data_IF_827720271481
#
_entry.id   IF_827720271481
#
_cell.length_a   1.000
_cell.length_b   1.000
_cell.length_c   1.000
_cell.angle_alpha   90.00
_cell.angle_beta   90.00
_cell.angle_gamma   90.00
#
_symmetry.space_group_name_H-M   'P 1'
#
loop_
_entity.id
_entity.type
_entity.pdbx_description
1 polymer ?
#
# COMPACT_ATOMS: atom_id res chain seq x y z
N UNK A 1 -14.81 30.52 -26.57
CA UNK A 1 -13.96 30.86 -25.72
C UNK A 1 -13.96 30.87 -24.32
N UNK A 2 -14.41 29.71 -23.63
CA UNK A 2 -13.95 28.97 -22.14
C UNK A 2 -14.70 27.91 -22.09
N UNK A 3 -14.20 27.10 -23.25
CA UNK A 3 -13.56 25.48 -23.36
C UNK A 3 -12.51 25.18 -23.22
N UNK A 4 -11.25 26.47 -23.24
CA UNK A 4 -9.98 25.84 -22.56
C UNK A 4 -9.66 25.68 -21.18
N UNK A 5 -10.33 26.34 -20.11
CA UNK A 5 -9.73 26.66 -18.79
C UNK A 5 -10.67 25.26 -17.82
N UNK A 6 -11.40 24.88 -18.64
CA UNK A 6 -12.50 23.55 -17.74
C UNK A 6 -11.34 22.46 -18.11
N UNK A 7 -10.61 22.36 -19.33
CA UNK A 7 -10.18 20.89 -19.50
C UNK A 7 -8.89 20.70 -18.66
N UNK A 8 -7.81 22.03 -18.35
CA UNK A 8 -6.76 22.12 -17.50
C UNK A 8 -6.70 22.11 -16.25
N UNK A 9 -7.90 21.95 -15.43
CA UNK A 9 -8.34 21.84 -14.23
C UNK A 9 -8.66 20.63 -13.70
N UNK A 10 -9.53 20.06 -14.75
CA UNK A 10 -10.06 18.57 -14.04
C UNK A 10 -8.53 17.62 -14.52
N UNK A 11 -7.79 17.52 -15.61
CA UNK A 11 -6.66 16.51 -15.29
C UNK A 11 -5.61 17.02 -14.34
N UNK A 12 -5.45 18.27 -13.86
CA UNK A 12 -4.41 18.53 -12.51
C UNK A 12 -5.23 17.64 -11.03
N UNK A 13 -6.36 18.36 -11.02
CA UNK A 13 -7.59 17.22 -10.22
C UNK A 13 -7.17 15.78 -10.05
N UNK A 14 -6.81 15.34 -10.49
CA UNK A 14 -7.09 13.69 -11.41
C UNK A 14 -5.50 13.24 -10.91
N UNK A 15 -4.80 14.39 -11.46
CA UNK A 15 -3.50 13.80 -11.01
C UNK A 15 -2.43 14.29 -9.41
N UNK A 16 -3.66 15.10 -9.07
CA UNK A 16 -3.48 15.79 -7.64
C UNK A 16 -4.15 14.55 -6.26
N UNK A 17 -4.93 13.61 -6.99
CA UNK A 17 -5.79 12.78 -6.41
C UNK A 17 -5.15 11.36 -6.00
N UNK A 18 -4.59 11.59 -7.46
CA UNK A 18 -3.70 10.56 -7.25
C UNK A 18 -2.53 10.37 -6.49
N UNK A 19 -1.94 11.67 -5.95
CA UNK A 19 -0.52 11.66 -5.53
C UNK A 19 -0.66 11.37 -3.46
N UNK A 20 -1.35 11.05 -3.40
CA UNK A 20 -1.72 11.07 -1.95
C UNK A 20 -1.07 9.84 -1.35
N UNK A 21 -0.88 8.78 -2.09
CA UNK A 21 -0.30 7.48 -1.80
C UNK A 21 1.11 7.39 -1.38
N UNK A 22 1.03 7.59 0.29
CA UNK A 22 2.79 7.51 1.03
C UNK A 22 3.32 5.80 0.62
N UNK A 23 4.11 5.66 0.00
CA UNK A 23 4.91 4.71 -0.16
C UNK A 23 5.35 3.74 0.88
N UNK A 24 5.74 4.89 1.99
CA UNK A 24 6.20 4.20 3.50
C UNK A 24 5.35 3.09 4.31
N UNK A 25 5.53 1.79 4.65
CA UNK A 25 4.74 1.29 5.30
C UNK A 25 5.52 0.85 6.68
N UNK A 26 5.17 1.18 7.86
CA UNK A 26 5.06 1.32 9.34
C UNK A 26 4.45 -0.10 9.79
N UNK A 27 5.31 -0.51 10.91
CA UNK A 27 4.58 -1.62 11.32
C UNK A 27 2.85 -1.53 11.44
N UNK A 28 2.01 -0.55 11.98
CA UNK A 28 0.94 -0.56 12.18
C UNK A 28 0.23 -0.46 10.33
N UNK A 29 1.07 0.00 9.60
CA UNK A 29 0.00 0.18 8.57
C UNK A 29 0.46 -1.41 7.70
N UNK A 30 1.09 -1.94 8.09
CA UNK A 30 1.25 -3.80 7.37
C UNK A 30 0.41 -4.41 8.31
N UNK A 31 0.29 -4.31 9.68
CA UNK A 31 -0.71 -5.35 10.64
C UNK A 31 -1.78 -4.67 10.60
N UNK A 32 -2.69 -3.58 10.43
CA UNK A 32 -3.45 -2.55 10.29
C UNK A 32 -4.25 -3.73 8.39
N UNK A 33 -3.62 -3.48 7.52
CA UNK A 33 -3.99 -4.43 6.11
C UNK A 33 -4.29 -5.84 6.20
N UNK A 34 -3.21 -6.29 6.89
CA UNK A 34 -3.19 -7.88 7.37
C UNK A 34 -5.27 -7.87 8.01
N UNK A 35 -4.89 -7.45 9.11
CA UNK A 35 -6.31 -7.93 10.46
C UNK A 35 -7.71 -7.41 9.19
N UNK A 36 -7.55 -6.78 8.77
CA UNK A 36 -8.87 -6.08 7.90
C UNK A 36 -9.00 -7.30 6.76
N UNK A 37 -8.13 -7.84 6.69
CA UNK A 37 -8.02 -8.88 5.17
C UNK A 37 -8.71 -10.58 6.13
N UNK A 38 -8.50 -10.38 7.76
CA UNK A 38 -9.03 -11.50 8.28
C UNK A 38 -7.57 -12.72 8.10
N UNK A 39 -6.54 -11.81 7.88
CA UNK A 39 -5.64 -13.64 7.57
C UNK A 39 -4.81 -13.53 8.78
N UNK A 40 -3.92 -14.36 8.72
CA UNK A 40 -2.74 -14.75 9.97
C UNK A 40 -1.36 -14.40 8.96
N UNK A 41 -0.57 -14.30 9.55
CA UNK A 41 0.44 -13.63 9.58
C UNK A 41 1.64 -14.74 7.99
N UNK A 42 0.70 -16.09 8.15
CA UNK A 42 1.16 -17.44 7.56
C UNK A 42 0.82 -16.64 6.17
N UNK A 43 -0.84 -16.84 6.21
CA UNK A 43 -1.46 -16.22 5.15
C UNK A 43 -1.35 -14.85 4.36
N UNK A 44 -0.79 -14.26 5.14
CA UNK A 44 -0.61 -12.48 4.64
C UNK A 44 0.80 -12.87 3.60
N UNK A 45 1.85 -13.40 4.33
CA UNK A 45 3.12 -13.61 3.88
C UNK A 45 3.14 -14.67 2.47
N UNK A 46 2.29 -15.41 2.54
CA UNK A 46 2.00 -16.19 1.62
C UNK A 46 1.39 -15.30 0.40
N UNK A 47 0.07 -14.51 0.70
CA UNK A 47 -0.35 -13.19 -0.46
C UNK A 47 1.16 -12.38 -0.92
N UNK A 48 1.57 -12.20 -0.20
CA UNK A 48 2.78 -11.04 -0.60
C UNK A 48 4.20 -11.41 -1.23
N UNK A 49 4.16 -13.07 -1.31
CA UNK A 49 5.29 -13.75 -1.71
C UNK A 49 6.88 -13.82 -0.69
N UNK A 50 6.25 -13.66 0.56
CA UNK A 50 7.55 -13.93 1.50
C UNK A 50 7.11 -15.00 2.78
N UNK A 51 8.35 -14.97 3.34
CA UNK A 51 8.25 -15.86 4.46
C UNK A 51 7.52 -15.12 5.78
N UNK A 52 6.70 -15.85 6.60
CA UNK A 52 6.39 -15.60 7.54
C UNK A 52 6.84 -14.82 8.63
N UNK A 53 8.04 -14.93 9.01
CA UNK A 53 9.50 -13.92 9.47
C UNK A 53 9.72 -12.88 8.87
N UNK A 54 9.29 -12.64 7.88
CA UNK A 54 9.43 -10.92 7.31
C UNK A 54 8.77 -10.69 8.01
N UNK A 55 7.09 -11.16 7.63
CA UNK A 55 5.93 -10.04 8.58
C UNK A 55 6.23 -9.64 9.77
N UNK A 56 6.50 -10.88 10.65
CA UNK A 56 6.38 -10.88 11.98
C UNK A 56 7.58 -9.57 12.20
N UNK A 57 8.51 -9.12 11.14
CA UNK A 57 9.87 -8.51 11.51
C UNK A 57 9.15 -7.10 11.54
N UNK A 58 8.52 -7.27 10.38
CA UNK A 58 7.54 -5.67 10.16
C UNK A 58 6.39 -5.16 11.23
N UNK A 59 5.60 -5.97 11.35
CA UNK A 59 4.82 -5.95 12.30
C UNK A 59 5.15 -5.42 13.75
N UNK A 60 6.30 -6.36 14.03
CA UNK A 60 7.21 -5.63 15.39
C UNK A 60 7.89 -4.75 15.12
N UNK A 61 8.31 -3.24 13.73
CA UNK A 61 9.41 -2.88 13.48
C UNK A 61 10.60 -3.05 13.80
N UNK A 62 11.08 -4.51 13.56
CA UNK A 62 12.30 -4.99 13.58
C UNK A 62 13.11 -4.70 12.13
N UNK A 63 12.11 -4.80 11.36
CA UNK A 63 12.48 -4.03 9.43
C UNK A 63 11.17 -3.97 8.79
N UNK A 64 11.58 -2.98 7.42
CA UNK A 64 10.57 -2.63 7.10
C UNK A 64 10.96 -3.00 5.63
N UNK A 65 9.37 -3.36 5.19
CA UNK A 65 9.44 -4.12 3.44
C UNK A 65 10.34 -3.12 2.83
N UNK A 66 10.68 -3.86 1.64
CA UNK A 66 11.56 -3.86 0.80
C UNK A 66 10.93 -3.15 -0.16
N UNK A 67 11.83 -2.16 -0.85
CA UNK A 67 11.00 -1.75 -1.91
C UNK A 67 10.78 -2.91 -3.41
N UNK A 68 9.66 -2.70 -4.66
CA UNK A 68 10.02 -3.55 -5.71
C UNK A 68 8.48 -4.09 -5.46
N UNK A 69 8.26 -5.32 -5.66
CA UNK A 69 7.49 -6.74 -5.55
C UNK A 69 6.45 -6.68 -4.82
N UNK A 70 7.21 -6.81 -3.29
CA UNK A 70 6.48 -6.73 -1.80
C UNK A 70 5.68 -5.12 -1.72
N UNK A 71 6.70 -3.96 -2.20
CA UNK A 71 5.76 -2.65 -2.35
C UNK A 71 4.64 -2.92 -2.65
N UNK A 72 4.58 -3.13 -4.12
CA UNK A 72 3.41 -3.46 -4.97
C UNK A 72 2.37 -4.47 -4.44
N UNK A 73 2.56 -5.71 -3.84
CA UNK A 73 1.91 -6.17 -3.84
C UNK A 73 0.87 -5.81 -2.10
N UNK A 74 1.72 -5.32 -1.10
CA UNK A 74 1.73 -4.39 0.04
C UNK A 74 0.65 -3.40 -0.42
N UNK A 75 0.86 -2.42 -1.50
CA UNK A 75 0.11 -1.53 -2.12
C UNK A 75 -1.86 -2.14 -2.64
N UNK A 76 -1.59 -2.98 -3.46
CA UNK A 76 -2.49 -4.05 -4.00
C UNK A 76 -3.49 -4.63 -2.96
N UNK A 77 -2.48 -5.09 -1.79
CA UNK A 77 -3.43 -6.03 -0.56
C UNK A 77 -4.38 -4.82 0.53
N UNK A 78 -3.52 -3.00 0.37
CA UNK A 78 -4.34 -2.03 1.09
C UNK A 78 -5.50 -1.94 0.31
N UNK A 79 -5.30 -2.08 -1.19
CA UNK A 79 -6.37 -1.13 -1.88
C UNK A 79 -7.67 -2.40 -1.75
N UNK A 80 -7.50 -3.44 -1.14
CA UNK A 80 -8.99 -4.96 -0.95
C UNK A 80 -9.14 -4.38 0.51
N UNK A 81 -8.82 -3.85 1.30
CA UNK A 81 -9.25 -3.33 3.02
C UNK A 81 -10.30 -2.22 2.44
#
# INVERSE_FOLDING_TARGET
MWETVASKRESQAETELMSTVSLDFDARRVKGIRVLLGETQAEFADRLSVSPDMVHRWETGKAVPMRGPTLKALLDAEALT
#
